data_IF_943169398720
#
_entry.id   IF_943169398720
#
_cell.length_a   1.000
_cell.length_b   1.000
_cell.length_c   1.000
_cell.angle_alpha   90.00
_cell.angle_beta   90.00
_cell.angle_gamma   90.00
#
_symmetry.space_group_name_H-M   'P 1'
#
loop_
_entity.id
_entity.type
_entity.pdbx_description
1 polymer ?
#
# COMPACT_ATOMS: atom_id res chain seq x y z
N UNK A 1 -96.86 44.35 36.33
CA UNK A 1 -95.59 43.42 36.73
C UNK A 1 -95.63 42.61 35.29
N UNK A 2 -94.50 42.90 34.94
CA UNK A 2 -94.54 41.75 33.88
C UNK A 2 -92.56 41.46 33.91
N UNK A 3 -92.00 40.58 34.26
CA UNK A 3 -91.10 40.33 34.42
C UNK A 3 -90.00 39.67 32.51
N UNK A 4 -89.29 40.56 32.46
CA UNK A 4 -88.51 39.70 30.90
C UNK A 4 -87.51 39.32 31.44
N UNK A 5 -87.64 37.92 31.21
CA UNK A 5 -86.36 36.98 31.50
C UNK A 5 -84.97 36.89 29.88
N UNK A 6 -84.28 37.55 30.11
CA UNK A 6 -83.10 37.64 29.10
C UNK A 6 -82.30 36.52 29.11
N UNK A 7 -82.27 35.30 27.96
CA UNK A 7 -82.15 34.35 27.43
C UNK A 7 -80.25 34.55 27.01
N UNK A 8 -78.81 34.40 27.43
CA UNK A 8 -78.39 34.89 27.18
C UNK A 8 -77.41 33.24 26.46
N UNK A 9 -77.56 33.20 24.92
CA UNK A 9 -76.30 32.13 24.45
C UNK A 9 -75.36 32.51 24.71
N UNK A 10 -74.56 31.14 25.02
CA UNK A 10 -73.31 31.15 25.52
C UNK A 10 -72.58 30.31 24.10
N UNK A 11 -71.82 31.07 23.13
CA UNK A 11 -71.47 30.90 21.88
C UNK A 11 -69.71 29.86 22.95
N UNK A 12 -69.44 28.44 22.57
CA UNK A 12 -68.13 28.42 22.69
C UNK A 12 -67.59 27.95 21.49
N UNK A 13 -66.51 28.95 21.33
CA UNK A 13 -65.83 28.46 20.24
C UNK A 13 -64.64 27.19 20.39
N UNK A 14 -64.80 26.00 20.21
CA UNK A 14 -63.97 25.08 20.19
C UNK A 14 -62.97 25.76 19.27
N UNK A 15 -61.50 25.71 19.72
CA UNK A 15 -60.39 25.76 19.09
C UNK A 15 -59.98 24.25 18.67
N UNK A 16 -60.09 23.54 17.49
CA UNK A 16 -59.09 22.80 16.99
C UNK A 16 -57.76 23.40 16.68
N UNK A 17 -56.76 22.10 18.30
CA UNK A 17 -56.02 22.54 18.13
C UNK A 17 -55.16 20.83 16.79
N UNK A 18 -54.92 21.39 15.29
CA UNK A 18 -54.66 20.39 14.81
C UNK A 18 -52.66 20.40 14.55
N UNK A 19 -52.41 18.98 15.58
CA UNK A 19 -50.79 18.69 15.71
C UNK A 19 -50.36 18.15 14.30
N UNK A 20 -50.08 19.05 13.88
CA UNK A 20 -49.08 18.41 12.87
C UNK A 20 -48.20 17.61 13.16
N UNK A 21 -47.99 16.17 13.48
CA UNK A 21 -47.28 15.48 13.85
C UNK A 21 -45.62 15.71 12.50
N UNK A 22 -44.72 16.21 12.94
CA UNK A 22 -43.85 16.26 11.54
C UNK A 22 -43.26 14.96 11.59
N UNK A 23 -43.10 13.75 11.23
CA UNK A 23 -42.23 12.81 11.08
C UNK A 23 -41.09 13.31 10.59
N UNK A 24 -40.05 13.46 11.02
CA UNK A 24 -38.64 13.80 10.49
C UNK A 24 -37.92 12.68 10.15
N UNK A 25 -37.93 12.34 8.74
CA UNK A 25 -37.87 11.15 8.56
C UNK A 25 -35.90 10.70 8.74
N UNK A 26 -35.90 9.67 8.98
CA UNK A 26 -34.56 9.73 10.02
C UNK A 26 -33.77 8.94 8.88
N UNK A 27 -33.60 9.01 7.48
CA UNK A 27 -33.11 8.04 6.37
C UNK A 27 -32.27 9.30 6.00
N UNK A 28 -32.93 10.66 5.70
CA UNK A 28 -31.65 11.35 4.69
C UNK A 28 -30.77 11.85 5.58
N UNK A 29 -30.14 11.52 6.87
CA UNK A 29 -29.60 12.26 7.29
C UNK A 29 -28.39 11.07 7.93
N UNK A 30 -28.26 9.52 7.46
CA UNK A 30 -28.11 8.11 7.25
C UNK A 30 -27.46 7.94 5.46
N UNK A 31 -28.46 8.49 4.72
CA UNK A 31 -27.65 8.59 3.53
C UNK A 31 -26.94 9.43 3.06
N UNK A 32 -26.83 10.40 3.36
CA UNK A 32 -25.90 11.51 3.62
C UNK A 32 -24.47 11.24 4.10
N UNK A 33 -24.46 10.97 5.01
CA UNK A 33 -23.60 10.55 6.42
C UNK A 33 -23.02 9.38 5.09
N UNK A 34 -23.51 8.29 5.11
CA UNK A 34 -22.80 7.18 4.54
C UNK A 34 -22.34 7.37 2.84
N UNK A 35 -22.82 8.32 2.26
CA UNK A 35 -22.00 9.18 1.16
C UNK A 35 -21.23 9.94 1.69
N UNK A 36 -20.99 10.89 2.26
CA UNK A 36 -20.07 11.58 2.54
C UNK A 36 -18.60 10.67 3.04
N UNK A 37 -18.78 9.59 4.36
CA UNK A 37 -18.10 8.80 4.45
C UNK A 37 -17.26 7.70 3.29
N UNK A 38 -18.11 7.34 2.69
CA UNK A 38 -17.72 6.27 1.47
C UNK A 38 -16.97 7.51 0.27
N UNK A 39 -17.42 9.37 0.39
CA UNK A 39 -16.26 9.66 -0.39
C UNK A 39 -15.23 9.99 -0.15
N UNK A 40 -14.83 10.50 1.05
CA UNK A 40 -14.18 10.61 2.22
C UNK A 40 -12.78 9.52 2.20
N UNK A 41 -13.11 8.01 1.48
CA UNK A 41 -12.31 6.67 2.36
C UNK A 41 -12.18 6.50 0.34
N UNK A 42 -12.71 6.82 -0.41
CA UNK A 42 -11.82 6.88 -1.88
C UNK A 42 -10.67 7.68 -2.29
N UNK A 43 -9.59 6.54 -3.03
CA UNK A 43 -8.37 6.77 -3.25
C UNK A 43 -7.89 6.73 -4.56
N UNK A 44 -7.09 7.26 -5.25
CA UNK A 44 -6.43 6.97 -6.51
C UNK A 44 -5.62 5.63 -6.97
N UNK A 45 -5.15 5.52 -5.80
CA UNK A 45 -4.13 4.26 -5.55
C UNK A 45 -3.95 4.15 -3.48
N UNK A 46 -4.34 2.52 -3.33
CA UNK A 46 -3.78 2.33 -2.34
C UNK A 46 -2.39 1.40 -2.61
N UNK A 47 -1.12 1.96 -2.01
CA UNK A 47 0.40 1.47 -2.12
C UNK A 47 0.92 1.20 -0.85
N UNK A 48 1.48 0.16 -1.06
CA UNK A 48 2.21 -0.44 -0.18
C UNK A 48 3.76 -0.89 0.24
N UNK A 49 4.05 -0.08 0.81
CA UNK A 49 5.69 0.01 0.73
C UNK A 49 6.39 -0.81 1.81
N UNK A 50 6.68 -1.76 1.13
CA UNK A 50 7.40 -2.95 1.99
C UNK A 50 8.60 -3.23 1.76
N UNK A 51 9.35 -2.50 2.58
CA UNK A 51 11.21 -2.44 2.56
C UNK A 51 11.90 -3.75 3.66
N UNK A 52 13.04 -4.06 2.90
CA UNK A 52 13.09 -4.89 3.69
C UNK A 52 14.64 -4.64 4.07
N UNK A 53 15.04 -5.25 5.48
CA UNK A 53 15.65 -5.13 6.49
C UNK A 53 16.32 -6.39 7.05
N UNK A 54 16.32 -7.29 6.57
CA UNK A 54 17.14 -8.66 6.33
C UNK A 54 18.97 -8.38 6.77
N UNK A 55 19.57 -9.12 7.58
CA UNK A 55 20.97 -9.35 7.59
C UNK A 55 21.68 -8.49 6.95
N UNK A 56 21.38 -8.68 5.33
CA UNK A 56 21.80 -8.66 4.59
C UNK A 56 22.20 -7.04 3.86
N UNK A 57 21.21 -6.61 4.11
CA UNK A 57 21.17 -4.84 4.34
C UNK A 57 21.91 -4.28 5.34
N UNK A 58 22.90 -3.79 5.19
CA UNK A 58 24.39 -3.24 5.72
C UNK A 58 22.56 -1.70 6.99
N UNK A 59 23.58 -1.36 8.07
CA UNK A 59 22.42 -0.33 8.78
C UNK A 59 22.64 0.97 8.10
N UNK A 60 23.47 1.09 7.45
CA UNK A 60 23.56 2.66 6.43
C UNK A 60 22.85 2.99 5.14
N UNK A 61 22.48 1.39 4.75
CA UNK A 61 21.69 1.39 3.64
C UNK A 61 20.82 1.38 3.85
N UNK A 62 20.16 0.79 5.34
CA UNK A 62 18.63 1.12 5.69
C UNK A 62 17.87 2.15 5.67
N UNK A 63 19.40 3.25 5.92
CA UNK A 63 18.88 4.98 6.69
C UNK A 63 19.10 5.11 5.54
N UNK A 64 19.90 5.48 4.57
CA UNK A 64 19.63 5.72 2.80
C UNK A 64 18.38 5.05 2.08
N UNK A 65 17.74 4.44 2.56
CA UNK A 65 16.78 3.56 2.33
C UNK A 65 15.45 4.52 2.87
N UNK A 66 15.50 4.53 4.11
CA UNK A 66 14.36 5.39 4.99
C UNK A 66 14.35 6.55 4.58
N UNK A 67 15.41 7.62 4.72
CA UNK A 67 15.83 9.04 3.74
C UNK A 67 14.96 9.12 2.10
N UNK A 68 15.37 8.32 1.73
CA UNK A 68 14.77 7.86 0.02
C UNK A 68 13.85 7.64 0.04
N UNK A 69 12.86 6.97 0.69
CA UNK A 69 11.57 6.95 0.88
C UNK A 69 11.05 8.27 1.31
N UNK A 70 11.07 8.95 2.20
CA UNK A 70 10.74 9.86 3.24
C UNK A 70 11.49 11.44 2.07
N UNK A 71 11.78 11.40 1.31
CA UNK A 71 12.70 12.66 0.79
C UNK A 71 11.43 12.38 -0.82
N UNK A 72 11.15 10.83 -1.34
CA UNK A 72 10.80 10.40 -2.30
C UNK A 72 9.43 11.31 -1.89
N UNK A 73 8.70 10.67 -1.11
CA UNK A 73 6.98 11.04 -0.74
C UNK A 73 6.76 12.49 -0.49
N UNK A 74 7.42 13.04 0.46
CA UNK A 74 7.85 14.93 0.19
C UNK A 74 8.10 15.67 -1.04
N UNK A 75 8.38 15.13 -2.19
CA UNK A 75 8.95 15.51 -2.93
C UNK A 75 8.12 16.28 -4.14
N UNK A 76 7.90 17.49 -5.02
CA UNK A 76 7.19 17.88 -5.67
C UNK A 76 6.75 17.35 -6.39
N UNK A 77 7.14 16.63 -7.02
CA UNK A 77 7.45 15.53 -8.13
C UNK A 77 6.37 14.49 -7.95
N UNK A 78 6.08 13.83 -6.88
CA UNK A 78 5.55 13.46 -6.25
C UNK A 78 4.14 13.48 -6.09
N UNK A 79 4.20 14.39 -4.97
CA UNK A 79 2.97 15.74 -4.85
C UNK A 79 2.27 15.94 -6.08
N UNK A 80 2.72 16.40 -7.13
CA UNK A 80 2.71 16.68 -8.80
C UNK A 80 1.32 15.27 -9.14
N UNK A 81 2.23 14.41 -8.80
CA UNK A 81 1.59 12.68 -9.65
C UNK A 81 0.61 12.58 -8.95
N UNK A 82 0.81 12.55 -7.51
CA UNK A 82 -0.64 12.53 -6.72
C UNK A 82 -1.67 13.27 -7.21
N UNK A 83 -1.16 14.37 -7.34
CA UNK A 83 -2.66 15.97 -7.39
C UNK A 83 -3.30 15.23 -8.94
N UNK A 84 -2.23 14.73 -10.00
CA UNK A 84 -2.99 14.64 -11.18
C UNK A 84 -3.79 13.16 -11.07
N UNK A 85 -3.64 12.42 -10.28
CA UNK A 85 -4.66 11.55 -10.28
C UNK A 85 -6.44 12.27 -10.04
N UNK A 86 -7.57 11.05 -10.21
CA UNK A 86 -8.94 11.61 -10.25
C UNK A 86 -9.28 12.43 -9.45
N UNK A 87 -9.31 11.60 -7.81
CA UNK A 87 -9.26 11.66 -6.53
C UNK A 87 -7.82 13.04 -6.17
N UNK A 88 -7.07 12.69 -6.65
CA UNK A 88 -5.83 14.03 -6.21
C UNK A 88 -5.41 13.49 -5.19
N UNK A 89 -5.40 12.35 -4.38
CA UNK A 89 -5.16 11.59 -3.05
C UNK A 89 -4.71 9.92 -3.31
N UNK A 90 -3.72 9.26 -2.60
CA UNK A 90 -3.59 7.67 -2.42
C UNK A 90 -3.67 7.51 -0.81
N UNK A 91 -3.71 6.76 -0.81
CA UNK A 91 -3.43 5.93 0.35
C UNK A 91 -2.18 4.93 0.90
N UNK A 92 -1.38 5.59 1.67
CA UNK A 92 -0.09 4.65 1.56
C UNK A 92 -0.03 4.12 2.96
N UNK A 93 0.99 2.96 2.54
CA UNK A 93 1.17 1.90 3.87
C UNK A 93 3.18 1.45 4.22
N UNK A 94 3.53 1.85 5.27
CA UNK A 94 5.28 1.72 5.30
C UNK A 94 5.16 0.65 6.01
N UNK A 95 6.26 -0.59 5.81
CA UNK A 95 6.22 -1.65 6.97
C UNK A 95 8.08 -2.33 6.69
N UNK A 96 8.53 -2.72 7.35
CA UNK A 96 10.04 -3.40 7.41
C UNK A 96 9.39 -4.76 7.38
N UNK A 97 10.18 -5.91 6.74
CA UNK A 97 9.99 -6.90 7.05
C UNK A 97 11.21 -8.04 6.56
N UNK A 98 11.53 -9.07 7.28
CA UNK A 98 12.77 -10.03 6.91
C UNK A 98 11.74 -11.16 6.90
N UNK A 99 12.12 -12.33 7.47
CA UNK A 99 11.58 -13.61 7.89
C UNK A 99 10.11 -13.95 7.78
N UNK A 100 9.71 -14.44 6.94
CA UNK A 100 8.23 -15.30 7.38
C UNK A 100 7.78 -14.81 8.78
N UNK A 101 6.64 -13.36 8.74
CA UNK A 101 6.18 -13.27 9.95
C UNK A 101 6.66 -12.16 10.64
N UNK A 102 7.79 -11.51 10.25
CA UNK A 102 8.52 -10.82 11.36
C UNK A 102 8.74 -9.48 10.17
N UNK A 103 7.35 -8.96 10.64
CA UNK A 103 6.43 -7.65 9.56
C UNK A 103 6.69 -6.36 10.86
N UNK A 104 6.91 -5.29 10.65
CA UNK A 104 6.91 -3.94 11.50
C UNK A 104 6.11 -2.94 10.70
N UNK A 105 4.92 -2.65 10.71
CA UNK A 105 3.85 -1.31 10.43
C UNK A 105 4.59 -0.44 11.18
N UNK A 106 5.09 0.32 10.28
CA UNK A 106 5.47 1.82 10.88
C UNK A 106 4.36 2.70 10.39
N UNK A 107 4.02 2.65 9.05
CA UNK A 107 2.83 4.01 8.81
C UNK A 107 1.64 3.06 8.50
N UNK A 108 0.56 3.13 9.32
CA UNK A 108 -0.60 2.40 8.96
C UNK A 108 -1.54 3.37 8.19
N UNK A 109 -1.43 2.48 6.59
CA UNK A 109 -2.42 3.27 5.97
C UNK A 109 -3.04 4.94 6.21
N UNK A 110 -1.95 5.64 5.34
CA UNK A 110 -2.22 7.71 5.85
C UNK A 110 -2.62 7.63 4.03
N UNK A 111 -3.56 8.69 4.36
CA UNK A 111 -4.02 9.26 2.95
C UNK A 111 -2.68 10.36 2.88
N UNK A 112 -2.33 10.84 1.52
CA UNK A 112 -1.37 11.84 0.67
C UNK A 112 -2.47 12.50 0.00
N UNK A 113 -2.69 13.83 0.33
CA UNK A 113 -3.65 14.67 -0.73
C UNK A 113 -2.74 15.85 -0.67
N UNK A 114 -1.42 16.45 -0.25
CA UNK A 114 -0.34 17.35 -0.19
C UNK A 114 0.56 17.02 0.67
N UNK A 115 1.44 18.63 0.28
CA UNK A 115 2.57 18.41 0.96
C UNK A 115 2.77 18.34 3.28
N UNK A 116 1.55 18.69 3.51
CA UNK A 116 1.50 18.43 5.17
C UNK A 116 0.90 16.80 5.31
N UNK A 117 0.15 16.30 4.41
CA UNK A 117 0.10 14.76 4.57
C UNK A 117 1.13 14.04 4.54
N UNK A 118 2.41 14.15 3.27
CA UNK A 118 2.93 13.72 3.10
C UNK A 118 4.47 14.24 4.34
N UNK A 119 4.37 15.20 4.76
CA UNK A 119 5.31 15.68 5.80
C UNK A 119 5.20 14.57 7.17
N UNK A 120 4.02 14.42 7.47
CA UNK A 120 3.64 13.88 8.48
C UNK A 120 4.21 12.34 8.20
N UNK A 121 3.69 11.18 6.96
CA UNK A 121 4.50 10.24 6.44
C UNK A 121 5.64 10.07 6.63
N UNK A 122 6.29 11.17 6.28
CA UNK A 122 8.19 11.69 6.13
C UNK A 122 8.20 10.91 7.46
N UNK A 123 8.10 12.38 8.46
CA UNK A 123 8.64 12.00 9.63
C UNK A 123 8.41 10.98 10.55
N UNK A 124 7.07 10.22 10.21
CA UNK A 124 6.99 8.74 10.41
C UNK A 124 7.89 7.91 10.19
N UNK A 125 8.21 8.04 9.40
CA UNK A 125 9.24 6.92 8.72
C UNK A 125 10.54 6.89 8.99
N UNK A 126 11.05 8.41 9.21
CA UNK A 126 12.47 8.96 9.85
C UNK A 126 12.34 8.59 11.30
N UNK A 127 11.18 8.67 11.95
CA UNK A 127 11.32 8.03 13.42
C UNK A 127 11.20 7.18 13.74
N UNK A 128 11.21 6.25 13.10
CA UNK A 128 11.05 5.04 13.59
C UNK A 128 12.79 4.33 14.20
N UNK A 129 12.89 3.54 15.09
CA UNK A 129 14.05 2.95 15.71
C UNK A 129 14.65 1.92 14.57
N UNK A 130 15.77 2.25 13.58
CA UNK A 130 16.47 0.96 12.91
C UNK A 130 16.77 -0.20 13.29
N UNK A 131 16.04 -1.57 12.79
CA UNK A 131 15.69 -2.95 13.19
C UNK A 131 16.49 -3.51 11.93
N UNK A 132 17.14 -4.65 12.15
CA UNK A 132 17.83 -5.94 11.41
C UNK A 132 17.37 -7.25 12.19
N UNK A 133 17.07 -7.79 11.09
CA UNK A 133 16.49 -9.50 11.06
C UNK A 133 17.30 -10.23 10.39
N UNK A 134 16.97 -11.83 10.43
CA UNK A 134 17.52 -12.63 10.24
C UNK A 134 16.23 -13.60 8.47
N UNK A 135 16.94 -13.51 7.80
CA UNK A 135 16.81 -14.00 6.40
C UNK A 135 15.66 -13.01 5.52
N UNK A 136 15.08 -13.67 4.45
CA UNK A 136 14.21 -13.10 3.79
C UNK A 136 12.94 -13.08 2.67
N UNK A 137 11.97 -12.99 3.21
CA UNK A 137 10.33 -13.45 3.07
C UNK A 137 9.76 -12.42 2.07
N UNK A 138 10.03 -12.21 0.84
CA UNK A 138 9.29 -11.40 0.08
C UNK A 138 7.65 -12.28 -0.24
N UNK A 139 7.55 -13.34 0.09
CA UNK A 139 6.00 -14.01 -0.11
C UNK A 139 5.61 -13.15 0.93
N UNK A 140 6.16 -13.31 2.59
CA UNK A 140 5.48 -13.02 3.08
C UNK A 140 5.06 -11.51 3.43
N UNK A 141 6.25 -10.70 2.71
CA UNK A 141 5.63 -9.33 2.67
C UNK A 141 4.66 -9.18 1.78
N UNK A 142 4.46 -10.14 0.82
CA UNK A 142 3.25 -9.64 -0.26
C UNK A 142 2.03 -10.03 0.33
N UNK A 143 2.07 -11.41 0.61
CA UNK A 143 0.54 -12.09 2.10
C UNK A 143 0.48 -11.04 3.00
N UNK A 144 1.58 -10.21 3.58
CA UNK A 144 1.17 -9.06 4.78
C UNK A 144 0.43 -7.98 4.00
N UNK A 145 1.10 -7.24 2.92
CA UNK A 145 0.38 -6.45 1.76
C UNK A 145 -1.02 -6.85 1.64
N UNK A 146 -1.36 -7.62 1.04
CA UNK A 146 -2.78 -8.68 0.96
C UNK A 146 -3.52 -8.32 1.86
N UNK A 147 -3.67 -8.75 3.13
CA UNK A 147 -3.71 -8.81 4.50
C UNK A 147 -4.18 -7.21 4.85
N UNK A 148 -3.50 -6.42 4.69
CA UNK A 148 -3.42 -4.69 4.54
C UNK A 148 -4.65 -4.48 3.49
N UNK A 149 -4.33 -4.41 2.60
CA UNK A 149 -5.52 -4.14 2.18
C UNK A 149 -7.05 -4.85 1.83
N UNK A 150 -7.02 -6.12 2.25
CA UNK A 150 -8.32 -7.06 2.45
C UNK A 150 -8.82 -5.89 3.87
N UNK A 151 -8.22 -5.24 4.80
CA UNK A 151 -8.69 -4.55 6.20
C UNK A 151 -8.76 -3.37 5.87
N UNK A 152 -8.29 -2.66 4.84
CA UNK A 152 -8.59 -1.29 4.53
C UNK A 152 -9.90 -0.64 4.37
N UNK A 153 -9.69 0.10 5.20
CA UNK A 153 -11.37 1.26 4.91
C UNK A 153 -11.64 1.99 3.65
N UNK A 154 -10.02 2.22 3.16
CA UNK A 154 -10.32 2.63 1.80
C UNK A 154 -10.55 1.82 0.86
N UNK A 155 -11.30 2.46 -0.31
CA UNK A 155 -11.23 2.14 -1.78
C UNK A 155 -10.95 2.49 -2.83
N UNK A 156 -9.40 1.86 -3.17
CA UNK A 156 -8.87 2.31 -4.00
C UNK A 156 -9.10 1.87 -5.91
N UNK A 157 -9.11 2.66 -6.83
CA UNK A 157 -8.73 1.92 -8.16
C UNK A 157 -7.84 1.21 -8.96
N UNK A 158 -6.41 1.56 -7.49
CA UNK A 158 -5.69 0.68 -8.34
C UNK A 158 -4.72 -0.04 -6.73
N UNK A 159 -4.40 -1.04 -6.59
CA UNK A 159 -3.79 -1.35 -5.28
C UNK A 159 -2.51 -1.96 -5.79
N UNK A 160 -1.04 -1.23 -4.92
CA UNK A 160 0.13 -1.64 -5.53
C UNK A 160 0.99 -1.63 -3.95
N UNK A 161 2.02 -2.61 -4.56
CA UNK A 161 2.54 -3.66 -3.61
C UNK A 161 4.33 -3.17 -3.96
N UNK A 162 4.37 -2.45 -3.66
CA UNK A 162 6.34 -2.02 -3.67
C UNK A 162 7.27 -3.32 -3.06
N UNK A 163 7.81 -3.90 -3.83
CA UNK A 163 8.85 -4.72 -2.72
C UNK A 163 10.27 -4.52 -3.30
N UNK A 164 11.14 -3.80 -2.24
CA UNK A 164 12.45 -3.38 -1.84
C UNK A 164 13.19 -4.56 -1.23
N UNK A 165 14.51 -4.69 -1.69
CA UNK A 165 15.10 -6.02 -0.84
C UNK A 165 16.61 -6.25 -1.57
N UNK A 166 17.62 -7.03 -1.40
CA UNK A 166 19.08 -7.21 -1.36
C UNK A 166 19.09 -8.55 -1.80
N UNK A 167 17.85 -9.81 -1.87
CA UNK A 167 18.19 -11.01 -1.83
C UNK A 167 16.83 -11.83 -2.46
N UNK A 168 16.95 -12.68 -2.73
CA UNK A 168 15.85 -13.95 -2.91
C UNK A 168 15.15 -14.09 -1.75
N UNK A 169 13.83 -14.61 -2.21
CA UNK A 169 12.73 -15.83 -1.60
C UNK A 169 13.92 -16.76 -0.45
N UNK A 170 14.24 -16.90 0.70
CA UNK A 170 14.34 -18.16 1.30
C UNK A 170 13.43 -18.01 2.51
N UNK A 171 13.01 -17.50 2.70
CA UNK A 171 11.64 -18.05 4.45
C UNK A 171 10.55 -17.37 3.89
N UNK A 172 9.18 -18.88 4.10
CA UNK A 172 7.93 -19.08 3.90
C UNK A 172 7.74 -19.75 3.06
N UNK A 173 7.10 -19.10 2.05
CA UNK A 173 5.96 -20.26 0.84
C UNK A 173 6.68 -19.49 -0.53
N UNK A 174 6.74 -20.20 -1.23
CA UNK A 174 7.58 -20.02 -3.00
C UNK A 174 6.99 -18.32 -2.98
N UNK A 175 7.72 -17.61 -4.07
CA UNK A 175 7.85 -16.51 -4.03
C UNK A 175 6.63 -16.27 -5.07
N UNK A 176 6.81 -17.04 -6.00
CA UNK A 176 5.29 -17.19 -7.10
C UNK A 176 4.00 -17.50 -7.26
N UNK A 177 3.83 -18.41 -5.85
CA UNK A 177 2.94 -18.56 -5.16
C UNK A 177 2.24 -17.42 -5.07
N UNK A 178 2.69 -16.78 -3.68
CA UNK A 178 2.11 -15.21 -3.45
C UNK A 178 2.00 -14.38 -4.22
N UNK A 179 3.15 -14.04 -5.45
CA UNK A 179 2.76 -12.93 -6.19
C UNK A 179 1.34 -13.55 -7.13
N UNK A 180 1.15 -15.04 -7.50
CA UNK A 180 0.19 -15.33 -8.27
C UNK A 180 -1.46 -14.75 -7.50
N UNK A 181 -1.22 -15.24 -6.11
CA UNK A 181 -2.38 -14.80 -5.80
C UNK A 181 -2.46 -13.87 -5.27
N UNK A 182 -1.88 -12.60 -4.91
CA UNK A 182 -2.02 -11.17 -4.98
C UNK A 182 -2.34 -10.83 -6.40
N UNK A 183 -1.84 -10.73 -7.32
CA UNK A 183 -2.73 -10.96 -8.91
C UNK A 183 -3.64 -11.16 -9.00
N UNK A 184 -3.83 -12.48 -8.86
CA UNK A 184 -5.40 -12.86 -8.84
C UNK A 184 -6.58 -12.11 -8.10
N UNK A 185 -6.42 -10.99 -7.43
CA UNK A 185 -6.97 -10.03 -6.69
C UNK A 185 -6.41 -8.75 -7.03
N UNK A 186 -5.94 -8.61 -8.40
CA UNK A 186 -6.03 -7.32 -9.16
C UNK A 186 -4.83 -6.86 -8.63
N UNK A 187 -3.79 -6.80 -7.40
CA UNK A 187 -2.83 -6.52 -7.10
C UNK A 187 -1.60 -6.01 -7.94
N UNK A 188 -1.41 -4.87 -7.86
CA UNK A 188 0.45 -5.18 -8.81
C UNK A 188 1.19 -5.28 -7.76
N UNK A 189 2.29 -6.00 -8.37
CA UNK A 189 3.65 -6.00 -7.33
C UNK A 189 4.62 -4.97 -8.50
N UNK A 190 5.35 -4.30 -8.03
CA UNK A 190 6.80 -3.45 -8.16
C UNK A 190 7.58 -4.30 -7.71
N UNK A 191 8.58 -3.94 -8.13
CA UNK A 191 10.41 -4.37 -7.60
C UNK A 191 10.98 -3.23 -7.54
N UNK A 192 12.33 -3.39 -6.14
CA UNK A 192 13.11 -2.26 -6.24
C UNK A 192 14.49 -3.38 -5.47
N UNK A 193 15.05 -4.24 -6.52
CA UNK A 193 16.30 -4.62 -6.47
C UNK A 193 17.58 -4.19 -6.28
N UNK A 194 17.67 -4.30 -4.91
CA UNK A 194 19.14 -3.66 -4.51
C UNK A 194 20.39 -4.09 -4.80
N UNK A 195 21.07 -3.99 -5.81
CA UNK A 195 22.04 -4.62 -5.83
C UNK A 195 23.79 -3.98 -5.74
N UNK A 196 24.02 -3.18 -4.95
CA UNK A 196 24.68 -2.23 -4.74
C UNK A 196 26.18 -2.84 -3.86
N UNK A 197 26.30 -3.96 -3.89
CA UNK A 197 27.11 -4.49 -3.79
C UNK A 197 27.67 -6.45 -4.32
N UNK A 198 29.17 -6.34 -4.48
CA UNK A 198 29.02 -7.43 -5.30
C UNK A 198 28.83 -9.08 -4.47
N UNK A 199 28.48 -10.22 -5.05
CA UNK A 199 27.88 -11.00 -4.00
C UNK A 199 28.92 -11.55 -3.59
N UNK A 200 28.50 -11.60 -2.44
CA UNK A 200 30.02 -11.86 -1.52
C UNK A 200 30.00 -13.82 -1.01
N UNK A 201 28.92 -14.12 -1.24
CA UNK A 201 28.89 -15.47 -1.08
C UNK A 201 27.93 -16.09 -2.05
N UNK A 202 28.13 -17.53 -2.64
CA UNK A 202 27.44 -17.91 -4.00
C UNK A 202 25.88 -18.50 -3.10
N UNK A 203 26.24 -18.62 -1.83
CA UNK A 203 25.29 -19.34 -0.76
C UNK A 203 23.84 -18.55 0.00
N UNK A 204 24.03 -17.01 -0.35
CA UNK A 204 23.87 -15.87 0.39
C UNK A 204 23.20 -15.21 -0.82
N UNK A 205 23.97 -14.69 -1.91
CA UNK A 205 23.67 -13.20 -3.16
C UNK A 205 23.48 -14.39 -4.03
N UNK A 206 22.39 -13.36 -4.93
CA UNK A 206 22.62 -14.17 -6.46
C UNK A 206 23.14 -12.70 -7.17
N UNK A 207 23.36 -13.24 -8.24
CA UNK A 207 24.22 -12.29 -9.19
C UNK A 207 22.89 -11.85 -9.80
N UNK A 208 22.48 -12.15 -10.11
CA UNK A 208 21.23 -11.71 -11.49
C UNK A 208 19.76 -11.44 -10.86
N UNK A 209 19.88 -10.85 -9.32
CA UNK A 209 18.69 -10.33 -8.40
C UNK A 209 17.64 -9.67 -9.80
N UNK A 210 17.96 -8.72 -9.99
CA UNK A 210 17.17 -8.38 -11.36
C UNK A 210 16.33 -8.78 -11.94
N UNK A 211 17.26 -10.42 -12.56
CA UNK A 211 16.67 -11.07 -13.29
C UNK A 211 14.88 -11.70 -13.09
N UNK A 212 15.73 -12.33 -11.10
CA UNK A 212 14.76 -12.84 -10.08
C UNK A 212 13.66 -12.12 -10.05
N UNK A 213 13.85 -10.29 -9.67
CA UNK A 213 13.39 -9.71 -9.53
C UNK A 213 11.67 -9.58 -10.68
N UNK A 214 12.35 -9.64 -11.66
CA UNK A 214 11.39 -9.63 -13.25
C UNK A 214 10.48 -10.96 -13.32
N UNK A 215 11.17 -12.02 -13.13
CA UNK A 215 10.69 -13.45 -13.28
C UNK A 215 10.09 -13.88 -12.41
N UNK A 216 9.89 -13.47 -10.95
CA UNK A 216 9.68 -14.43 -9.89
C UNK A 216 8.98 -13.59 -8.71
N UNK A 217 9.34 -12.46 -8.46
CA UNK A 217 8.40 -11.11 -8.05
C UNK A 217 7.60 -10.40 -8.31
N UNK A 218 7.69 -9.72 -9.44
CA UNK A 218 6.73 -8.98 -10.04
C UNK A 218 5.78 -9.67 -10.87
N UNK A 219 4.57 -8.50 -10.63
CA UNK A 219 3.48 -9.18 -11.33
C UNK A 219 1.99 -8.65 -11.66
N UNK A 220 1.24 -8.45 -12.59
CA UNK A 220 0.26 -7.76 -12.38
C UNK A 220 0.37 -6.59 -13.48
N UNK A 221 -0.68 -5.96 -13.85
CA UNK A 221 -1.26 -4.93 -14.78
C UNK A 221 0.36 -4.08 -14.54
N UNK A 222 0.92 -3.84 -15.50
CA UNK A 222 2.18 -2.55 -15.71
C UNK A 222 3.00 -2.59 -14.53
N UNK A 223 3.22 -4.19 -14.23
CA UNK A 223 4.40 -4.06 -13.09
C UNK A 223 5.64 -4.10 -13.71
N UNK A 224 6.59 -3.21 -12.91
CA UNK A 224 7.77 -3.23 -12.90
C UNK A 224 8.96 -3.43 -12.41
N UNK A 225 10.38 -3.64 -12.61
CA UNK A 225 11.36 -3.51 -11.63
C UNK A 225 12.39 -2.04 -12.09
N UNK A 226 12.59 -1.48 -10.81
CA UNK A 226 13.91 -0.47 -11.28
C UNK A 226 14.75 -0.59 -10.13
N UNK A 227 16.34 -0.99 -10.80
CA UNK A 227 17.29 -1.63 -9.83
C UNK A 227 18.05 -0.41 -9.61
N UNK A 228 18.56 -0.69 -8.13
CA UNK A 228 19.74 0.25 -7.62
C UNK A 228 20.80 -0.52 -7.60
N UNK A 229 22.07 -0.23 -8.18
CA UNK A 229 23.54 -0.62 -8.54
C UNK A 229 24.66 0.29 -7.63
N UNK A 230 24.13 1.10 -7.43
CA UNK A 230 25.04 2.02 -6.55
C UNK A 230 24.66 2.77 -5.59
N UNK A 231 25.14 3.55 -4.41
CA UNK A 231 24.76 4.30 -2.89
C UNK A 231 23.95 5.09 -3.57
N UNK A 232 24.73 6.09 -4.44
CA UNK A 232 24.39 7.34 -4.87
C UNK A 232 22.96 7.43 -5.65
N UNK A 233 22.45 6.05 -6.21
CA UNK A 233 21.47 6.52 -7.51
C UNK A 233 20.32 6.16 -5.87
N UNK A 234 19.85 6.00 -4.72
CA UNK A 234 19.26 5.21 -3.80
C UNK A 234 18.39 6.22 -3.72
N UNK A 235 18.51 7.25 -3.48
CA UNK A 235 17.49 8.67 -3.34
C UNK A 235 16.69 8.80 -4.72
N UNK A 236 17.51 8.98 -5.92
CA UNK A 236 16.95 9.29 -7.00
C UNK A 236 16.07 7.76 -7.80
N UNK A 237 16.33 6.55 -7.60
CA UNK A 237 15.38 5.59 -8.00
C UNK A 237 14.43 5.76 -7.16
N UNK A 238 14.49 5.51 -5.72
CA UNK A 238 13.47 5.84 -5.12
C UNK A 238 12.32 6.19 -5.45
N UNK A 239 12.58 7.70 -5.55
CA UNK A 239 12.12 9.06 -5.94
C UNK A 239 11.65 8.45 -7.50
N UNK A 240 12.19 8.13 -8.51
CA UNK A 240 11.52 8.26 -9.29
C UNK A 240 10.73 6.70 -9.98
N UNK A 241 11.05 6.19 -9.00
CA UNK A 241 10.01 4.70 -8.39
C UNK A 241 8.90 5.19 -8.05
N UNK A 242 8.30 5.22 -7.20
CA UNK A 242 7.32 6.15 -6.36
C UNK A 242 6.61 7.22 -7.01
N UNK A 243 7.31 8.13 -8.12
CA UNK A 243 6.28 8.89 -8.72
C UNK A 243 5.43 7.80 -10.30
N UNK A 244 5.92 6.55 -10.61
CA UNK A 244 6.18 6.10 -11.81
C UNK A 244 4.84 4.88 -10.86
N UNK A 245 5.07 4.60 -9.98
CA UNK A 245 4.05 3.99 -9.37
C UNK A 245 2.31 4.91 -8.96
N UNK A 246 2.42 5.97 -8.80
CA UNK A 246 0.98 7.01 -8.67
C UNK A 246 1.01 7.14 -9.73
N UNK A 247 1.99 7.54 -11.06
CA UNK A 247 1.24 8.17 -12.45
C UNK A 247 -0.08 7.17 -13.15
N UNK A 248 -0.69 8.05 -14.00
CA UNK A 248 -2.04 7.10 -14.33
C UNK A 248 -2.13 6.48 -15.58
N UNK A 249 -0.55 6.84 -15.97
CA UNK A 249 -0.37 5.49 -17.52
C UNK A 249 0.52 4.91 -16.63
N UNK A 250 0.55 3.86 -15.97
CA UNK A 250 0.43 2.28 -16.11
C UNK A 250 -0.41 1.85 -17.68
N UNK A 251 1.01 2.19 -18.37
CA UNK A 251 0.79 2.07 -20.20
C UNK A 251 -0.17 0.58 -20.10
N UNK A 252 -1.25 0.54 -20.65
CA UNK A 252 -1.73 -0.79 -20.96
C UNK A 252 -1.06 -1.85 -21.72
N UNK A 253 0.19 -1.85 -21.09
CA UNK A 253 0.57 -3.05 -21.80
C UNK A 253 0.04 -4.27 -21.85
N UNK A 254 -0.55 -4.75 -22.99
CA UNK A 254 -1.46 -6.28 -23.29
C UNK A 254 -0.58 -6.99 -22.10
N UNK A 255 -1.59 -7.21 -20.83
CA UNK A 255 -1.44 -8.84 -20.41
C UNK A 255 -1.23 -9.96 -21.37
N UNK A 256 0.19 -9.95 -21.75
CA UNK A 256 0.73 -11.22 -22.44
C UNK A 256 0.05 -12.71 -21.36
N UNK A 257 -0.65 -12.88 -21.83
CA UNK A 257 -0.84 -14.51 -21.05
C UNK A 257 0.03 -14.79 -21.29
N UNK A 258 1.13 -15.71 -20.37
CA UNK A 258 1.77 -16.26 -20.10
C UNK A 258 1.98 -17.29 -20.22
N UNK A 259 1.46 -17.68 -21.54
CA UNK A 259 1.43 -19.38 -21.69
C UNK A 259 3.13 -20.25 -21.67
N UNK A 260 3.66 -20.67 -20.60
CA UNK A 260 5.21 -21.34 -21.10
C UNK A 260 5.85 -20.29 -20.77
N UNK A 261 6.06 -18.89 -20.39
CA UNK A 261 7.29 -18.73 -19.73
C UNK A 261 8.36 -19.62 -18.47
N UNK A 262 9.16 -20.00 -19.35
CA UNK A 262 9.99 -20.30 -18.81
C UNK A 262 11.32 -19.70 -18.40
N UNK A 263 10.64 -19.34 -16.15
CA UNK A 263 12.00 -18.30 -15.67
C UNK A 263 13.58 -18.53 -16.57
N UNK A 264 13.98 -17.33 -16.30
CA UNK A 264 15.65 -17.20 -17.05
C UNK A 264 16.66 -17.60 -15.77
N UNK A 265 16.17 -17.96 -14.27
CA UNK A 265 16.59 -18.13 -13.02
C UNK A 265 15.24 -18.62 -12.09
N UNK A 266 15.75 -19.56 -11.49
CA UNK A 266 15.14 -20.78 -10.37
C UNK A 266 14.68 -19.56 -9.42
N UNK A 267 13.12 -20.16 -9.33
CA UNK A 267 12.39 -19.39 -8.39
C UNK A 267 12.08 -19.44 -7.30
N UNK A 268 12.94 -20.49 -7.10
CA UNK A 268 13.14 -21.30 -5.48
C UNK A 268 14.61 -21.18 -5.36
N UNK A 269 15.28 -20.39 -5.94
CA UNK A 269 17.17 -20.13 -5.61
C UNK A 269 17.44 -19.74 -4.05
N UNK A 270 16.47 -18.70 -3.80
CA UNK A 270 17.18 -18.59 -2.33
C UNK A 270 16.70 -19.90 -1.31
N UNK A 271 15.49 -20.88 -1.19
CA UNK A 271 15.09 -22.06 -0.89
C UNK A 271 16.19 -22.77 -1.14
N UNK A 272 16.84 -22.78 -1.79
CA UNK A 272 17.72 -24.06 -2.72
C UNK A 272 19.37 -23.81 -1.94
N UNK A 273 19.60 -22.29 -2.00
CA UNK A 273 20.66 -21.70 -1.32
C UNK A 273 20.63 -22.09 0.41
N UNK A 274 19.94 -21.94 0.73
CA UNK A 274 19.34 -22.10 2.39
C UNK A 274 19.84 -23.37 2.61
N UNK A 275 18.96 -24.49 1.90
CA UNK A 275 19.09 -25.93 1.84
C UNK A 275 20.47 -26.26 1.52
N UNK A 276 20.93 -25.89 0.97
CA UNK A 276 22.49 -26.27 0.90
C UNK A 276 23.68 -25.85 1.58
N UNK A 277 22.96 -24.79 2.28
CA UNK A 277 23.99 -24.37 3.37
C UNK A 277 24.07 -25.16 4.94
N UNK A 278 22.65 -25.92 5.00
CA UNK A 278 22.72 -27.12 5.98
C UNK A 278 22.86 -28.13 5.45
N UNK A 279 23.79 -28.35 5.86
CA UNK A 279 24.72 -29.80 5.55
C UNK A 279 24.18 -30.80 6.34
N UNK A 280 24.37 -32.17 6.24
CA UNK A 280 23.86 -33.11 6.77
C UNK A 280 24.78 -33.07 8.12
N UNK A 281 23.11 -32.91 9.37
CA UNK A 281 23.77 -32.89 10.62
C UNK A 281 24.13 -34.52 11.35
#
# INVERSE_FOLDING_TARGET
MRFHISIVALLLFGTAVVATLSVAAPNQRRIVASAETGQNSAVDVELALAVDVSYSMETDEQKLQREGYAEAITSPEFLQMVKSGQLGRIAISYFEWAASGDVKLIVKQRIIDGPDSANLVGMEILSAPLRRASRTSISGAINFSVKLFGKSEYHAARRVIDISGDGPNNSGEIVTAARDKAVALGITINGLPIMTREPSSPNVDIKDLDIYYEDCVIGGPGAFAMVIKSRDQFKAAIKRKLVQEVAKNAINLAVIPVENYESRISCTIGEEMQRGGEGPL
#
